data_IF_753735090263
#
_entry.id   IF_753735090263
#
_cell.length_a   1.000
_cell.length_b   1.000
_cell.length_c   1.000
_cell.angle_alpha   90.00
_cell.angle_beta   90.00
_cell.angle_gamma   90.00
#
_symmetry.space_group_name_H-M   'P 1'
#
loop_
_entity.id
_entity.type
_entity.pdbx_description
1 polymer ?
#
# COMPACT_ATOMS: atom_id res chain seq x y z
N UNK A 1 -22.45 -6.02 83.45
CA UNK A 1 -24.12 -6.01 83.73
C UNK A 1 -24.61 -6.18 82.08
N UNK A 2 -24.65 -6.84 81.68
CA UNK A 2 -25.71 -7.37 80.85
C UNK A 2 -26.39 -7.04 79.47
N UNK A 3 -26.08 -7.34 78.71
CA UNK A 3 -26.31 -8.84 77.82
C UNK A 3 -27.10 -8.07 76.98
N UNK A 4 -26.59 -8.79 75.90
CA UNK A 4 -27.50 -9.83 74.91
C UNK A 4 -28.45 -9.34 73.77
N UNK A 5 -28.41 -9.37 72.68
CA UNK A 5 -29.51 -10.33 71.77
C UNK A 5 -29.19 -10.17 70.13
N UNK A 6 -28.49 -11.50 69.58
CA UNK A 6 -29.09 -11.42 68.16
C UNK A 6 -30.25 -11.64 67.77
N UNK A 7 -30.10 -11.12 66.49
CA UNK A 7 -31.15 -12.17 65.93
C UNK A 7 -31.01 -11.54 64.48
N UNK A 8 -30.68 -12.79 63.33
CA UNK A 8 -30.90 -12.64 61.97
C UNK A 8 -31.98 -13.14 61.82
N UNK A 9 -32.85 -12.17 60.88
CA UNK A 9 -33.85 -13.14 59.90
C UNK A 9 -33.26 -12.84 58.96
N UNK A 10 -33.60 -14.08 58.09
CA UNK A 10 -34.28 -14.91 57.23
C UNK A 10 -34.21 -14.54 55.44
N UNK A 11 -33.96 -15.47 54.62
CA UNK A 11 -34.00 -15.68 53.66
C UNK A 11 -35.43 -15.26 53.13
N UNK A 12 -35.77 -14.57 52.46
CA UNK A 12 -37.07 -14.95 51.36
C UNK A 12 -36.79 -14.19 50.32
N UNK A 13 -36.18 -15.70 49.56
CA UNK A 13 -35.96 -16.01 48.18
C UNK A 13 -37.09 -15.98 47.40
N UNK A 14 -37.29 -15.83 46.05
CA UNK A 14 -37.99 -16.22 45.27
C UNK A 14 -39.44 -15.87 44.83
N UNK A 15 -39.70 -14.90 45.21
CA UNK A 15 -41.29 -14.11 44.59
C UNK A 15 -41.04 -12.99 43.42
N UNK A 16 -39.61 -11.88 43.64
CA UNK A 16 -39.77 -10.94 42.74
C UNK A 16 -39.74 -11.22 40.91
N UNK A 17 -39.65 -12.68 40.52
CA UNK A 17 -39.40 -12.90 38.80
C UNK A 17 -40.35 -12.76 38.13
N UNK A 18 -41.71 -13.35 38.64
CA UNK A 18 -42.78 -13.38 37.76
C UNK A 18 -43.77 -12.03 37.94
N UNK A 19 -43.38 -11.10 38.81
CA UNK A 19 -43.98 -9.72 38.89
C UNK A 19 -43.75 -9.03 37.56
N UNK A 20 -42.60 -9.13 37.15
CA UNK A 20 -41.99 -8.55 36.00
C UNK A 20 -42.64 -8.72 34.52
N UNK A 21 -42.96 -9.77 34.85
CA UNK A 21 -44.03 -10.30 33.69
C UNK A 21 -45.44 -9.97 34.01
N UNK A 22 -46.15 -9.29 34.41
CA UNK A 22 -47.76 -9.05 34.48
C UNK A 22 -47.95 -7.42 34.17
N UNK A 23 -46.55 -6.18 33.79
CA UNK A 23 -46.89 -4.98 33.12
C UNK A 23 -46.56 -5.30 31.97
N UNK A 24 -47.38 -5.16 30.83
CA UNK A 24 -48.03 -5.04 29.39
C UNK A 24 -46.88 -4.54 28.84
N UNK A 25 -46.57 -3.50 29.42
CA UNK A 25 -44.96 -2.33 28.94
C UNK A 25 -44.19 -2.95 28.98
N UNK A 26 -43.48 -3.61 30.27
CA UNK A 26 -42.19 -4.43 30.25
C UNK A 26 -41.95 -5.33 29.16
N UNK A 27 -43.27 -6.34 29.02
CA UNK A 27 -43.56 -7.36 28.47
C UNK A 27 -43.38 -7.01 26.93
N UNK A 28 -44.01 -6.19 26.48
CA UNK A 28 -43.77 -5.19 25.20
C UNK A 28 -42.23 -4.57 24.99
N UNK A 29 -41.66 -4.16 26.04
CA UNK A 29 -40.57 -3.87 25.83
C UNK A 29 -39.25 -4.48 25.61
N UNK A 30 -39.18 -5.88 26.27
CA UNK A 30 -38.69 -6.92 26.28
C UNK A 30 -38.40 -7.85 24.88
N UNK A 31 -39.74 -7.88 24.61
CA UNK A 31 -40.04 -8.32 23.18
C UNK A 31 -39.27 -8.05 21.85
N UNK A 32 -39.11 -6.20 22.04
CA UNK A 32 -38.39 -5.02 21.10
C UNK A 32 -37.05 -5.61 21.11
N UNK A 33 -36.57 -5.71 22.51
CA UNK A 33 -34.98 -5.62 22.67
C UNK A 33 -34.71 -7.13 22.14
N UNK A 34 -35.62 -8.13 22.52
CA UNK A 34 -35.19 -9.51 21.81
C UNK A 34 -35.07 -9.23 20.45
N UNK A 35 -36.08 -8.87 19.78
CA UNK A 35 -35.99 -8.76 18.40
C UNK A 35 -35.00 -8.20 17.89
N UNK A 36 -34.33 -7.07 18.56
CA UNK A 36 -33.44 -6.31 18.30
C UNK A 36 -32.08 -7.31 18.56
N UNK A 37 -31.94 -7.81 19.07
CA UNK A 37 -30.82 -8.30 19.37
C UNK A 37 -30.47 -9.95 18.80
N UNK A 38 -31.49 -10.65 18.13
CA UNK A 38 -31.91 -11.54 17.27
C UNK A 38 -31.22 -11.23 15.79
N UNK A 39 -31.84 -9.57 15.30
CA UNK A 39 -31.66 -9.08 14.49
C UNK A 39 -30.38 -8.50 14.34
N UNK A 40 -29.71 -8.31 14.84
CA UNK A 40 -27.88 -8.56 15.35
C UNK A 40 -27.19 -9.67 14.84
N UNK A 41 -27.85 -10.50 16.12
CA UNK A 41 -27.34 -11.87 15.81
C UNK A 41 -27.46 -12.25 14.47
N UNK A 42 -27.96 -12.39 13.83
CA UNK A 42 -28.36 -13.00 12.36
C UNK A 42 -27.43 -11.97 11.64
N UNK A 43 -27.19 -10.69 11.77
CA UNK A 43 -26.87 -9.93 10.86
C UNK A 43 -24.96 -9.91 11.34
N UNK A 44 -24.55 -10.13 12.02
CA UNK A 44 -23.03 -10.98 12.48
C UNK A 44 -23.22 -12.09 11.91
N UNK A 45 -24.01 -13.22 12.14
CA UNK A 45 -24.02 -14.62 12.18
C UNK A 45 -23.81 -15.20 10.17
N UNK A 46 -25.15 -14.37 10.25
CA UNK A 46 -25.37 -14.82 8.41
C UNK A 46 -24.86 -13.94 7.39
N UNK A 47 -24.47 -12.80 7.73
CA UNK A 47 -23.91 -11.73 6.67
C UNK A 47 -22.95 -11.72 6.83
N UNK A 48 -22.58 -10.61 7.27
CA UNK A 48 -20.70 -10.18 7.75
C UNK A 48 -19.93 -11.69 7.36
N UNK A 49 -19.91 -12.84 7.30
CA UNK A 49 -18.88 -14.01 6.78
C UNK A 49 -18.86 -13.55 5.40
N UNK A 50 -20.27 -13.65 4.66
CA UNK A 50 -20.59 -13.81 3.26
C UNK A 50 -19.78 -12.61 2.39
N UNK A 51 -20.07 -11.29 3.63
CA UNK A 51 -20.07 -10.09 2.50
C UNK A 51 -18.18 -9.50 2.79
N UNK A 52 -17.22 -10.41 3.56
CA UNK A 52 -15.98 -10.14 4.21
C UNK A 52 -15.68 -9.12 4.62
N UNK A 53 -17.18 -8.31 5.33
CA UNK A 53 -16.83 -7.13 6.44
C UNK A 53 -16.80 -7.36 7.97
N UNK A 54 -15.49 -7.41 8.03
CA UNK A 54 -15.38 -7.31 9.49
C UNK A 54 -16.03 -6.18 10.25
N UNK A 55 -16.10 -6.15 10.84
CA UNK A 55 -17.13 -5.32 12.00
C UNK A 55 -16.36 -4.12 11.98
N UNK A 56 -17.52 -3.08 11.84
CA UNK A 56 -16.96 -1.59 12.63
C UNK A 56 -17.11 -1.79 13.72
N UNK A 57 -16.13 -2.11 14.73
CA UNK A 57 -15.83 -1.28 16.20
C UNK A 57 -15.09 -0.01 16.29
N UNK A 58 -15.86 0.96 16.79
CA UNK A 58 -15.47 2.02 16.85
C UNK A 58 -14.77 2.51 18.16
N UNK A 59 -13.43 1.66 18.26
CA UNK A 59 -12.88 2.36 19.27
C UNK A 59 -11.09 2.23 18.61
N UNK A 60 -11.16 3.81 18.68
CA UNK A 60 -9.52 3.82 17.82
C UNK A 60 -8.34 3.37 17.94
N UNK A 61 -8.41 1.71 17.17
CA UNK A 61 -6.90 1.59 17.23
C UNK A 61 -6.20 2.18 15.51
N UNK A 62 -4.99 2.45 15.83
CA UNK A 62 -4.17 3.04 14.62
C UNK A 62 -4.22 1.81 13.38
N UNK A 63 -4.27 2.73 12.27
CA UNK A 63 -4.45 1.82 11.18
C UNK A 63 -3.49 1.27 10.78
N UNK A 64 -2.79 0.18 11.62
CA UNK A 64 -1.35 -0.49 11.13
C UNK A 64 -1.52 -2.57 10.88
N UNK A 65 -2.93 -2.40 10.12
CA UNK A 65 -2.77 -3.87 10.28
C UNK A 65 -3.85 -4.44 9.03
N UNK A 66 -3.88 -3.89 7.87
CA UNK A 66 -3.93 -4.12 6.98
C UNK A 66 -2.94 -3.50 5.41
N UNK A 67 -1.73 -3.59 6.08
CA UNK A 67 -0.89 -3.52 5.04
C UNK A 67 -0.15 -5.21 4.71
N UNK A 68 -1.38 -5.55 3.38
CA UNK A 68 -1.08 -6.24 2.90
C UNK A 68 -0.01 -5.90 2.08
N UNK A 69 1.21 -6.71 2.29
CA UNK A 69 2.52 -6.65 2.25
C UNK A 69 2.01 -6.08 0.38
N UNK A 70 2.15 -4.91 0.50
CA UNK A 70 2.62 -4.52 -1.12
C UNK A 70 4.01 -4.41 -1.51
N UNK A 71 3.84 -5.17 -2.75
CA UNK A 71 5.91 -5.52 -2.54
C UNK A 71 6.08 -4.51 -2.64
N UNK A 72 7.31 -4.30 -1.59
CA UNK A 72 8.21 -2.70 -1.66
C UNK A 72 8.68 -2.05 -2.72
N UNK A 73 7.79 -1.11 -2.84
CA UNK A 73 7.72 -0.38 -4.08
C UNK A 73 8.42 1.09 -4.01
N UNK A 74 9.49 1.37 -4.24
CA UNK A 74 10.53 1.91 -4.30
C UNK A 74 9.93 3.84 -4.45
N UNK A 75 10.78 4.57 -4.25
CA UNK A 75 9.97 5.77 -4.67
C UNK A 75 10.76 6.27 -6.20
N UNK A 76 9.55 6.52 -7.41
CA UNK A 76 10.02 6.38 -8.28
C UNK A 76 10.83 8.28 -8.46
N UNK A 77 11.50 8.67 -9.26
CA UNK A 77 12.38 9.82 -9.64
C UNK A 77 12.47 9.74 -11.02
N UNK A 78 12.22 10.74 -11.89
CA UNK A 78 11.98 10.85 -13.65
C UNK A 78 13.60 11.85 -13.52
N UNK A 79 14.19 11.29 -14.24
CA UNK A 79 15.27 12.14 -15.00
C UNK A 79 15.23 12.81 -16.36
N UNK A 80 13.45 13.31 -16.58
CA UNK A 80 12.97 14.17 -17.92
C UNK A 80 13.26 13.50 -19.24
N UNK A 81 12.95 14.30 -20.13
CA UNK A 81 13.34 13.58 -21.56
C UNK A 81 14.37 14.33 -21.96
N UNK A 82 15.25 12.99 -22.54
CA UNK A 82 16.73 12.92 -23.05
C UNK A 82 16.38 12.53 -23.99
N UNK A 83 17.13 13.21 -25.07
CA UNK A 83 17.32 13.19 -26.72
C UNK A 83 18.63 13.00 -26.89
N UNK A 84 19.31 12.52 -27.60
CA UNK A 84 20.45 11.79 -28.12
C UNK A 84 20.63 11.47 -29.37
N UNK A 85 21.55 11.85 -30.02
CA UNK A 85 21.85 11.18 -31.51
C UNK A 85 22.38 9.52 -31.59
N UNK A 86 21.80 8.74 -32.18
CA UNK A 86 22.46 7.16 -32.04
C UNK A 86 23.49 7.33 -33.08
N UNK A 87 24.34 5.85 -33.04
CA UNK A 87 25.10 5.72 -33.87
C UNK A 87 24.10 4.94 -35.14
N UNK A 88 25.11 5.58 -36.13
CA UNK A 88 24.60 5.18 -37.63
C UNK A 88 25.33 5.22 -38.64
N UNK A 89 25.24 4.21 -39.61
CA UNK A 89 26.22 4.69 -40.90
C UNK A 89 25.44 5.33 -41.97
N UNK A 90 23.96 5.52 -41.43
CA UNK A 90 23.37 6.26 -42.74
C UNK A 90 23.95 7.52 -42.79
N UNK A 91 23.36 8.38 -43.90
CA UNK A 91 23.49 9.49 -44.66
C UNK A 91 22.84 10.74 -43.72
N UNK A 92 21.92 10.35 -42.66
CA UNK A 92 20.86 11.24 -42.04
C UNK A 92 21.04 10.86 -40.75
N UNK A 93 21.33 11.84 -39.60
CA UNK A 93 21.21 11.10 -38.17
C UNK A 93 19.77 10.62 -37.93
N UNK A 94 20.08 9.80 -36.64
CA UNK A 94 19.20 9.18 -35.95
C UNK A 94 19.00 9.61 -34.64
N UNK A 95 17.67 9.87 -34.30
CA UNK A 95 17.54 10.78 -33.01
C UNK A 95 16.69 9.78 -31.85
N UNK A 96 17.24 9.54 -30.63
CA UNK A 96 16.54 8.72 -29.85
C UNK A 96 15.96 9.85 -28.88
N UNK A 97 14.57 9.64 -27.93
CA UNK A 97 14.12 10.52 -27.14
C UNK A 97 13.72 9.25 -26.27
N UNK A 98 13.89 9.52 -24.89
CA UNK A 98 13.71 8.52 -24.03
C UNK A 98 13.18 9.51 -22.63
N UNK A 99 12.32 8.89 -22.29
CA UNK A 99 11.97 9.45 -20.78
C UNK A 99 12.08 7.89 -19.60
N UNK A 100 12.76 8.26 -18.73
CA UNK A 100 13.57 7.26 -17.81
C UNK A 100 13.00 7.69 -16.32
N UNK A 101 13.05 6.84 -15.77
CA UNK A 101 11.97 6.91 -13.75
C UNK A 101 13.18 6.18 -13.42
N UNK A 102 13.58 6.42 -12.42
CA UNK A 102 14.59 5.57 -11.26
C UNK A 102 13.71 5.59 -10.49
N UNK A 103 13.64 3.56 -10.16
CA UNK A 103 13.01 3.33 -9.01
C UNK A 103 14.15 3.44 -7.34
N UNK A 104 14.03 4.26 -6.06
CA UNK A 104 14.77 3.94 -5.25
C UNK A 104 14.44 3.67 -4.05
N UNK A 105 15.05 3.23 -3.20
CA UNK A 105 14.78 2.25 -1.99
C UNK A 105 13.64 3.48 -1.20
N UNK A 106 13.85 5.04 -1.36
CA UNK A 106 13.23 5.72 -0.06
C UNK A 106 13.92 7.24 -0.40
N UNK A 107 13.13 8.30 0.14
CA UNK A 107 12.77 9.74 -0.23
C UNK A 107 14.31 9.88 0.31
N UNK A 108 15.28 9.66 0.90
CA UNK A 108 16.27 10.19 0.89
C UNK A 108 17.43 10.28 -0.16
N UNK A 109 17.61 8.69 -0.42
CA UNK A 109 17.99 8.38 -1.75
C UNK A 109 17.66 9.25 -3.16
N UNK A 110 16.17 9.46 -2.60
CA UNK A 110 15.35 10.21 -4.05
C UNK A 110 16.09 11.38 -4.15
N UNK A 111 16.14 12.43 -2.54
CA UNK A 111 17.12 13.56 -2.76
C UNK A 111 18.05 13.54 -3.20
N UNK A 112 19.15 12.42 -3.16
CA UNK A 112 20.46 12.38 -3.56
C UNK A 112 20.24 11.99 -5.23
N UNK A 113 19.69 11.31 -5.79
CA UNK A 113 19.25 11.52 -7.32
C UNK A 113 19.20 12.72 -7.79
N UNK A 114 18.27 13.38 -6.77
CA UNK A 114 17.55 14.61 -7.69
C UNK A 114 18.76 15.96 -7.90
N UNK A 115 19.91 15.93 -6.55
CA UNK A 115 20.75 16.11 -6.38
C UNK A 115 22.02 16.29 -7.76
N UNK A 116 21.91 15.35 -8.16
CA UNK A 116 22.52 14.69 -8.86
C UNK A 116 22.42 14.28 -10.77
N UNK A 117 21.09 14.17 -10.88
CA UNK A 117 20.43 14.50 -12.00
C UNK A 117 21.04 14.76 -13.15
N UNK A 118 22.37 16.01 -12.98
CA UNK A 118 23.00 15.99 -14.73
C UNK A 118 24.09 15.24 -14.93
N UNK A 119 24.35 14.60 -13.57
CA UNK A 119 25.48 13.28 -13.66
C UNK A 119 24.63 12.44 -14.59
N UNK A 120 23.46 11.69 -13.44
CA UNK A 120 22.64 10.84 -14.18
C UNK A 120 22.22 10.63 -15.24
N UNK A 121 21.59 12.37 -15.78
CA UNK A 121 21.22 12.34 -17.45
C UNK A 121 22.89 11.91 -18.09
N UNK A 122 24.15 12.59 -17.77
CA UNK A 122 25.10 12.24 -19.03
C UNK A 122 25.30 11.16 -18.52
N UNK A 123 25.14 10.16 -17.78
CA UNK A 123 25.88 8.71 -17.99
C UNK A 123 24.28 7.77 -18.93
N UNK A 124 23.18 8.76 -18.98
CA UNK A 124 22.29 7.77 -19.82
C UNK A 124 22.55 8.14 -21.10
N UNK A 125 22.77 9.32 -21.55
CA UNK A 125 23.36 10.30 -22.91
C UNK A 125 24.41 9.50 -23.42
N UNK A 126 25.51 8.75 -22.63
CA UNK A 126 26.10 7.97 -23.17
C UNK A 126 25.91 7.03 -23.44
N UNK A 127 24.97 6.26 -22.74
CA UNK A 127 24.34 5.28 -22.92
C UNK A 127 23.99 4.30 -24.12
N UNK A 128 22.87 5.62 -24.38
CA UNK A 128 22.49 5.95 -25.54
C UNK A 128 22.37 5.83 -26.97
N UNK A 129 24.09 6.88 -26.81
CA UNK A 129 24.89 7.39 -28.25
C UNK A 129 25.60 6.01 -28.58
N UNK A 130 25.83 5.22 -27.94
CA UNK A 130 26.65 3.82 -28.14
C UNK A 130 26.23 2.39 -28.94
N UNK A 131 24.57 2.98 -29.28
CA UNK A 131 23.32 2.28 -29.70
C UNK A 131 23.13 2.69 -30.99
N UNK A 132 22.48 1.78 -31.04
CA UNK A 132 22.04 1.74 -33.15
C UNK A 132 20.44 1.82 -33.02
N UNK A 133 19.91 2.75 -33.87
CA UNK A 133 18.35 2.70 -34.22
C UNK A 133 17.83 0.78 -34.56
N UNK A 134 18.73 0.08 -35.49
CA UNK A 134 18.33 -1.66 -35.09
C UNK A 134 17.97 -2.11 -34.13
N UNK A 135 19.41 -2.31 -33.04
CA UNK A 135 19.50 -2.70 -31.79
C UNK A 135 18.14 -1.68 -31.11
N UNK A 136 17.96 -0.89 -30.88
CA UNK A 136 16.94 -0.09 -30.30
C UNK A 136 15.49 -0.88 -30.82
N UNK A 137 15.34 -1.40 -31.76
CA UNK A 137 14.03 -1.69 -32.59
C UNK A 137 13.46 -2.81 -31.64
N UNK A 138 14.39 -3.59 -31.43
CA UNK A 138 14.34 -5.20 -30.72
C UNK A 138 13.84 -4.86 -29.28
N UNK A 139 13.14 -5.75 -28.65
CA UNK A 139 13.10 -5.97 -27.35
C UNK A 139 13.81 -6.29 -26.21
N UNK A 140 15.46 -7.16 -26.70
CA UNK A 140 16.35 -7.64 -26.49
C UNK A 140 17.05 -6.17 -26.49
N UNK A 141 17.25 -5.58 -27.49
CA UNK A 141 18.17 -4.24 -27.43
C UNK A 141 17.76 -3.15 -26.50
N UNK A 142 16.29 -3.02 -25.94
CA UNK A 142 15.34 -2.33 -25.35
C UNK A 142 16.03 -2.44 -23.94
N UNK A 143 15.43 -3.96 -23.42
CA UNK A 143 16.19 -4.71 -21.89
C UNK A 143 17.46 -4.52 -21.55
N UNK A 144 18.74 -4.89 -23.05
CA UNK A 144 20.15 -4.47 -23.04
C UNK A 144 20.46 -3.18 -22.26
N UNK A 145 19.69 -1.97 -23.04
CA UNK A 145 20.01 -0.59 -22.33
C UNK A 145 19.38 -0.62 -21.56
N UNK A 146 18.25 -0.65 -20.55
CA UNK A 146 17.76 -0.84 -19.38
C UNK A 146 18.73 -1.18 -18.78
N UNK A 147 19.73 -2.35 -18.72
CA UNK A 147 20.34 -3.37 -17.63
C UNK A 147 21.72 -2.48 -17.49
N UNK A 148 22.15 -1.97 -19.02
CA UNK A 148 23.65 -0.79 -19.39
C UNK A 148 23.39 0.02 -18.48
N UNK A 149 22.35 1.22 -18.24
CA UNK A 149 21.85 2.03 -17.76
C UNK A 149 21.77 1.85 -16.18
N UNK A 150 21.26 0.65 -15.89
CA UNK A 150 20.67 0.23 -14.24
C UNK A 150 22.40 0.17 -13.71
N UNK A 151 23.08 -0.62 -14.25
CA UNK A 151 24.15 -0.80 -13.71
C UNK A 151 25.56 0.30 -13.67
N UNK A 152 25.15 1.43 -15.07
CA UNK A 152 26.24 2.68 -15.30
C UNK A 152 25.41 3.56 -13.83
N UNK A 153 24.34 3.56 -13.22
CA UNK A 153 23.95 4.55 -12.48
C UNK A 153 24.10 3.96 -11.34
N UNK A 154 24.11 2.33 -10.62
CA UNK A 154 24.32 1.84 -9.64
C UNK A 154 25.60 1.68 -8.72
N UNK A 155 26.42 1.62 -10.13
CA UNK A 155 27.83 1.97 -9.48
C UNK A 155 28.12 3.04 -9.12
N UNK A 156 27.48 4.60 -9.35
CA UNK A 156 27.20 5.79 -8.90
C UNK A 156 27.15 6.03 -7.61
N UNK A 157 25.91 4.93 -6.75
CA UNK A 157 24.89 5.13 -5.91
C UNK A 157 25.50 4.25 -5.05
N UNK A 158 25.16 4.56 -3.38
CA UNK A 158 25.17 3.79 -2.12
C UNK A 158 24.82 1.70 -2.59
N UNK A 159 25.35 0.96 -2.68
CA UNK A 159 24.56 -0.38 -2.91
C UNK A 159 23.40 -0.70 -2.67
N UNK A 160 22.47 -0.84 -3.28
CA UNK A 160 21.22 -1.78 -3.22
C UNK A 160 19.91 -0.67 -2.61
N UNK A 161 20.38 0.86 -3.25
CA UNK A 161 19.70 2.49 -3.25
C UNK A 161 19.19 1.90 -4.50
N UNK A 162 19.53 1.95 -5.52
CA UNK A 162 18.88 1.84 -6.84
C UNK A 162 18.00 0.37 -7.26
N UNK A 163 16.80 0.25 -6.81
CA UNK A 163 16.00 -0.54 -6.91
C UNK A 163 15.76 -1.48 -8.81
N UNK A 164 15.45 -0.30 -9.59
CA UNK A 164 14.74 -0.36 -11.05
C UNK A 164 14.79 0.57 -11.78
N UNK A 165 15.10 0.54 -12.85
CA UNK A 165 15.04 1.52 -14.41
C UNK A 165 13.86 1.65 -14.88
N UNK A 166 13.10 2.62 -15.11
CA UNK A 166 11.58 1.89 -15.70
C UNK A 166 11.92 3.41 -17.23
N UNK A 167 11.21 2.76 -18.65
CA UNK A 167 11.07 3.65 -19.71
C UNK A 167 9.74 4.03 -19.89
N UNK A 168 9.78 5.67 -19.46
CA UNK A 168 8.09 5.99 -19.74
C UNK A 168 7.83 5.78 -20.98
N UNK A 169 8.97 6.23 -21.79
CA UNK A 169 8.88 6.63 -23.24
C UNK A 169 10.18 6.06 -24.27
N UNK A 170 9.86 6.06 -25.53
CA UNK A 170 11.47 5.35 -26.06
C UNK A 170 10.67 5.26 -27.42
N UNK A 171 11.47 6.57 -28.12
CA UNK A 171 11.09 6.78 -29.90
C UNK A 171 12.16 7.32 -30.28
N UNK A 172 12.62 6.65 -31.17
CA UNK A 172 13.36 6.45 -32.48
C UNK A 172 13.07 7.50 -33.63
N UNK A 173 13.50 8.42 -34.02
CA UNK A 173 13.02 9.15 -35.09
C UNK A 173 14.37 8.90 -35.99
#
# INVERSE_FOLDING_TARGET
MADAKKEAPEESGGKSKLAFLENKAILLGGIVVVQALLAIGLTQFLIVPKLGVQGADMGAQPAEEAAAEMPDMGVLVGLEDVIVTLRSDAKKPRYLRININLEVKDGMVAQVVTTRLPQLRDMVIMACSDKTPEELSTPEGKKGLRDEIFRRIDEKMPDGTLMNVYFSDLVVQ
#
